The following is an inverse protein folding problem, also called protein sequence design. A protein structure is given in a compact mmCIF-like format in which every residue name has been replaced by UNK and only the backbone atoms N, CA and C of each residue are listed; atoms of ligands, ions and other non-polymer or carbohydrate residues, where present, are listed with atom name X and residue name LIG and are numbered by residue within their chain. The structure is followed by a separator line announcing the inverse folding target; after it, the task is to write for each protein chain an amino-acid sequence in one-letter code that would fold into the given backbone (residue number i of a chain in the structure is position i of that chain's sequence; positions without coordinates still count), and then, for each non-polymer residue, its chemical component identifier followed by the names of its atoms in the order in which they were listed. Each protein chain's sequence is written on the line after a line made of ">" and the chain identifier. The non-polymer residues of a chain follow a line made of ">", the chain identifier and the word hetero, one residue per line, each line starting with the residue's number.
data_IF_282470510010
#
_entry.id   IF_282470510010
#
_cell.length_a   1.000
_cell.length_b   1.000
_cell.length_c   1.000
_cell.angle_alpha   90.00
_cell.angle_beta   90.00
_cell.angle_gamma   90.00
#
_symmetry.space_group_name_H-M   'P 1'
#
loop_
_entity.id
_entity.type
_entity.pdbx_description
1 polymer ?
#
# COMPACT_ATOMS: atom_id res chain seq x y z
N UNK A 1 -21.59 -17.23 -4.20
CA UNK A 1 -20.79 -17.61 -3.57
C UNK A 1 -21.01 -16.68 -1.86
N UNK A 2 -21.89 -17.35 -1.07
CA UNK A 2 -22.38 -15.98 0.17
C UNK A 2 -23.13 -17.66 1.13
N UNK A 3 -22.81 -17.81 2.14
CA UNK A 3 -23.95 -17.61 3.15
C UNK A 3 -22.81 -17.35 5.02
N UNK A 4 -23.88 -16.79 5.20
CA UNK A 4 -23.57 -16.06 7.01
C UNK A 4 -22.81 -15.31 7.18
N UNK A 5 -23.74 -13.85 7.58
CA UNK A 5 -23.42 -13.06 8.60
C UNK A 5 -24.16 -12.69 9.87
N UNK A 6 -23.54 -12.64 11.02
CA UNK A 6 -24.48 -12.68 11.85
C UNK A 6 -25.74 -11.39 11.71
N UNK A 7 -27.28 -11.66 12.48
CA UNK A 7 -28.14 -11.01 12.07
C UNK A 7 -28.38 -9.71 13.11
N UNK A 8 -27.61 -10.13 14.63
CA UNK A 8 -27.97 -9.24 15.78
C UNK A 8 -26.69 -8.74 16.59
N UNK A 9 -25.26 -9.17 15.65
CA UNK A 9 -23.77 -8.73 16.64
C UNK A 9 -24.00 -10.03 17.95
N UNK A 10 -24.98 -10.61 18.39
CA UNK A 10 -24.62 -11.29 19.28
C UNK A 10 -24.79 -12.74 18.67
N UNK A 11 -24.12 -13.70 19.39
CA UNK A 11 -23.99 -15.27 18.75
C UNK A 11 -25.18 -15.84 19.14
N UNK A 12 -25.53 -15.90 18.37
CA UNK A 12 -27.17 -16.84 18.82
C UNK A 12 -26.64 -18.43 18.48
N UNK A 13 -26.90 -19.35 19.07
CA UNK A 13 -26.73 -20.51 19.58
C UNK A 13 -27.64 -21.50 18.81
N UNK A 14 -27.71 -22.62 18.29
CA UNK A 14 -29.02 -22.97 17.74
C UNK A 14 -28.82 -24.25 19.09
N UNK A 15 -30.06 -24.81 19.08
CA UNK A 15 -30.30 -25.99 20.12
C UNK A 15 -28.88 -27.38 20.59
N UNK A 16 -28.40 -27.45 19.75
CA UNK A 16 -27.08 -27.80 19.61
C UNK A 16 -25.89 -27.18 19.79
N UNK A 17 -25.96 -25.84 20.53
CA UNK A 17 -24.89 -25.39 20.61
C UNK A 17 -24.23 -24.51 19.44
N UNK A 18 -23.82 -24.84 18.39
CA UNK A 18 -23.90 -24.13 16.79
C UNK A 18 -24.16 -22.91 16.45
N UNK A 19 -23.17 -22.20 16.53
CA UNK A 19 -23.21 -20.51 15.93
C UNK A 19 -24.61 -20.30 15.00
N UNK A 20 -25.87 -19.68 14.59
CA UNK A 20 -26.79 -19.55 13.85
C UNK A 20 -26.32 -18.24 12.60
N UNK A 21 -25.89 -18.44 11.66
CA UNK A 21 -25.91 -17.59 10.33
C UNK A 21 -27.05 -17.38 8.99
N UNK A 22 -27.30 -16.19 9.03
CA UNK A 22 -28.36 -15.90 8.05
C UNK A 22 -27.32 -15.47 6.31
N UNK A 23 -28.00 -15.44 5.90
CA UNK A 23 -27.32 -15.04 4.27
C UNK A 23 -27.47 -13.32 4.40
N UNK A 24 -26.22 -12.86 3.63
CA UNK A 24 -25.99 -11.51 3.45
C UNK A 24 -27.50 -10.78 2.56
N UNK A 25 -27.82 -9.82 3.35
CA UNK A 25 -28.92 -9.14 2.33
C UNK A 25 -28.86 -8.99 0.87
N UNK A 26 -29.86 -9.39 0.15
CA UNK A 26 -30.12 -9.60 -1.58
C UNK A 26 -30.15 -8.33 -1.64
N UNK A 27 -28.85 -8.25 -2.69
CA UNK A 27 -28.46 -7.31 -3.51
C UNK A 27 -29.68 -6.73 -4.63
N UNK A 28 -29.93 -5.89 -4.71
CA UNK A 28 -30.84 -5.28 -5.92
C UNK A 28 -30.36 -5.42 -7.45
N UNK A 29 -29.22 -5.18 -7.67
CA UNK A 29 -28.52 -5.71 -9.38
C UNK A 29 -28.77 -6.97 -9.36
N UNK A 30 -28.45 -8.19 -8.79
CA UNK A 30 -28.61 -9.66 -9.17
C UNK A 30 -29.76 -10.29 -8.02
N UNK A 31 -30.76 -9.87 -7.11
CA UNK A 31 -31.76 -10.43 -6.99
C UNK A 31 -31.18 -11.29 -6.02
N UNK A 32 -29.93 -11.44 -5.42
CA UNK A 32 -28.97 -12.66 -4.68
C UNK A 32 -28.28 -12.00 -3.64
N UNK A 33 -27.79 -12.68 -2.69
CA UNK A 33 -26.75 -12.54 -1.92
C UNK A 33 -25.36 -12.02 -2.57
N UNK A 34 -24.53 -10.98 -1.78
CA UNK A 34 -23.76 -11.63 -1.97
C UNK A 34 -22.71 -11.81 -2.70
N UNK A 35 -22.64 -12.52 -4.13
CA UNK A 35 -22.04 -13.56 -4.76
C UNK A 35 -20.75 -12.70 -5.03
N UNK A 36 -19.09 -13.38 -4.67
CA UNK A 36 -17.98 -13.33 -5.06
C UNK A 36 -17.80 -14.61 -6.19
N UNK A 37 -16.96 -14.53 -7.26
CA UNK A 37 -16.38 -15.23 -8.13
C UNK A 37 -15.07 -15.67 -8.00
N UNK A 38 -14.84 -16.83 -7.13
CA UNK A 38 -13.30 -17.34 -7.43
C UNK A 38 -12.10 -17.05 -7.83
N UNK A 39 -11.16 -16.48 -7.75
CA UNK A 39 -9.96 -15.66 -8.45
C UNK A 39 -10.46 -14.69 -9.50
N UNK A 40 -11.29 -14.26 -9.55
CA UNK A 40 -11.78 -12.76 -10.40
C UNK A 40 -12.05 -11.83 -9.46
N UNK A 41 -10.87 -10.76 -10.02
CA UNK A 41 -11.18 -9.65 -9.42
C UNK A 41 -12.08 -8.24 -10.52
N UNK A 42 -12.65 -8.20 -9.61
CA UNK A 42 -13.28 -7.17 -10.14
C UNK A 42 -14.38 -6.44 -8.87
N UNK A 43 -15.20 -5.42 -9.53
CA UNK A 43 -15.88 -4.44 -8.93
C UNK A 43 -17.37 -4.45 -8.80
N UNK A 44 -17.84 -4.93 -7.68
CA UNK A 44 -19.28 -5.45 -7.24
C UNK A 44 -20.22 -4.25 -6.81
N UNK A 45 -21.43 -3.70 -7.68
CA UNK A 45 -21.89 -3.07 -6.46
C UNK A 45 -23.51 -4.21 -6.26
N UNK A 46 -23.71 -3.68 -4.78
CA UNK A 46 -24.52 -4.18 -4.29
C UNK A 46 -25.08 -3.20 -3.41
N UNK A 47 -26.96 -3.03 -4.04
CA UNK A 47 -27.67 -2.17 -3.65
C UNK A 47 -28.28 -3.12 -2.50
N UNK A 48 -28.72 -2.29 -0.82
CA UNK A 48 -29.58 -2.90 0.09
C UNK A 48 -30.60 -2.04 -0.44
N UNK A 49 -32.07 -2.68 -0.74
CA UNK A 49 -32.89 -1.70 -1.03
C UNK A 49 -33.80 -0.89 0.16
N UNK A 50 -33.94 -1.40 1.18
CA UNK A 50 -34.62 -1.54 2.34
C UNK A 50 -33.68 -1.86 3.52
N UNK A 51 -33.38 -0.21 4.16
CA UNK A 51 -33.13 -0.89 5.76
C UNK A 51 -34.32 -0.82 6.54
N UNK A 52 -34.04 -1.72 7.51
CA UNK A 52 -35.52 -2.09 8.15
C UNK A 52 -34.35 -1.67 9.64
N UNK A 53 -35.60 -1.47 10.40
CA UNK A 53 -35.03 -0.61 12.05
C UNK A 53 -34.60 -1.53 12.64
N UNK A 54 -34.49 -2.84 12.97
CA UNK A 54 -33.21 -3.57 13.64
C UNK A 54 -31.78 -3.56 13.25
N UNK A 55 -31.59 -3.70 11.23
CA UNK A 55 -30.48 -3.29 11.06
C UNK A 55 -29.66 -1.83 10.90
N UNK A 56 -30.65 -0.76 10.93
CA UNK A 56 -30.27 0.74 11.20
C UNK A 56 -29.86 0.42 12.73
N UNK A 57 -30.13 -0.27 13.70
CA UNK A 57 -29.74 -0.23 15.09
C UNK A 57 -28.39 -0.90 15.22
N UNK A 58 -28.20 -2.00 14.51
CA UNK A 58 -26.97 -2.79 14.32
C UNK A 58 -26.20 -2.06 13.40
N UNK A 59 -26.24 -1.46 12.63
CA UNK A 59 -25.66 -0.49 12.08
C UNK A 59 -24.97 0.76 12.68
N UNK A 60 -25.92 1.47 13.95
CA UNK A 60 -25.22 2.40 14.66
C UNK A 60 -24.95 1.60 15.73
N UNK A 61 -24.83 0.47 16.20
CA UNK A 61 -24.04 -0.31 16.96
C UNK A 61 -22.48 -0.68 16.19
N UNK A 62 -22.61 -0.90 15.01
CA UNK A 62 -21.05 -1.41 14.28
C UNK A 62 -20.24 -0.29 14.48
N UNK A 63 -20.82 0.88 13.65
CA UNK A 63 -20.24 2.58 13.15
C UNK A 63 -19.95 3.00 14.65
N UNK A 64 -20.70 2.97 15.63
CA UNK A 64 -20.35 3.31 16.85
C UNK A 64 -19.00 2.47 17.65
N UNK A 65 -19.24 1.95 17.92
CA UNK A 65 -18.27 0.89 18.26
C UNK A 65 -16.68 0.34 17.40
N UNK A 66 -16.97 1.34 16.39
CA UNK A 66 -15.55 0.51 15.29
C UNK A 66 -15.59 -0.94 14.98
N UNK A 67 -17.04 -1.85 15.04
CA UNK A 67 -17.18 -2.93 15.62
C UNK A 67 -17.07 -3.96 14.44
N UNK A 68 -16.84 -4.89 13.71
CA UNK A 68 -16.18 -5.44 12.92
C UNK A 68 -17.66 -6.60 12.81
N UNK A 69 -18.21 -6.56 11.35
CA UNK A 69 -19.57 -7.53 11.18
C UNK A 69 -18.51 -9.11 10.72
N UNK A 70 -18.65 -9.80 11.52
CA UNK A 70 -18.26 -11.33 10.85
C UNK A 70 -19.77 -11.86 10.34
N UNK A 71 -18.71 -12.21 9.01
CA UNK A 71 -19.65 -13.22 8.16
C UNK A 71 -18.71 -14.62 7.78
N UNK A 72 -18.83 -15.15 7.07
CA UNK A 72 -18.72 -16.76 6.80
C UNK A 72 -18.91 -16.59 4.99
N UNK A 73 -17.62 -17.36 4.61
CA UNK A 73 -17.72 -17.90 2.84
C UNK A 73 -17.12 -19.22 2.99
N UNK A 74 -17.80 -19.77 1.65
CA UNK A 74 -17.70 -21.53 1.67
C UNK A 74 -16.12 -21.33 1.93
N UNK A 75 -15.52 -22.18 2.28
CA UNK A 75 -13.93 -22.40 1.85
C UNK A 75 -13.56 -22.71 0.57
N UNK A 76 -14.23 -23.51 -0.46
CA UNK A 76 -14.23 -24.11 -1.65
C UNK A 76 -15.54 -23.25 -2.77
N UNK A 77 -14.91 -22.84 -3.62
CA UNK A 77 -16.17 -23.00 -4.67
C UNK A 77 -17.22 -23.83 -4.42
N UNK A 78 -18.18 -23.70 -4.46
CA UNK A 78 -19.44 -24.33 -4.69
C UNK A 78 -19.81 -24.57 -6.20
N UNK A 79 -20.09 -25.97 -6.12
CA UNK A 79 -19.79 -26.65 -7.29
C UNK A 79 -20.83 -26.38 -8.23
N UNK A 80 -21.19 -26.29 -9.60
CA UNK A 80 -22.25 -25.94 -10.54
C UNK A 80 -23.58 -26.52 -10.17
N UNK A 81 -24.36 -25.61 -10.09
CA UNK A 81 -25.76 -25.81 -9.37
C UNK A 81 -26.29 -27.19 -9.04
N UNK A 82 -26.15 -27.99 -9.95
CA UNK A 82 -26.71 -29.52 -9.78
C UNK A 82 -26.21 -30.19 -8.60
N UNK A 83 -25.15 -29.70 -8.16
CA UNK A 83 -24.28 -30.85 -6.49
C UNK A 83 -24.76 -29.86 -5.46
N UNK A 84 -25.69 -28.82 -5.36
CA UNK A 84 -25.95 -27.56 -4.47
C UNK A 84 -26.10 -28.44 -2.91
N UNK A 85 -27.17 -29.34 -3.38
CA UNK A 85 -27.65 -30.35 -2.26
C UNK A 85 -27.18 -31.13 -1.76
N UNK A 86 -25.99 -31.94 -2.68
CA UNK A 86 -25.01 -32.81 -2.22
C UNK A 86 -23.89 -32.12 -0.85
N UNK A 87 -23.33 -30.87 -1.42
CA UNK A 87 -22.63 -30.05 -0.72
C UNK A 87 -23.12 -29.57 0.51
N UNK A 88 -24.15 -28.85 0.83
CA UNK A 88 -25.20 -28.68 1.97
C UNK A 88 -25.21 -29.73 2.98
N UNK A 89 -25.49 -31.10 2.10
CA UNK A 89 -25.71 -32.20 2.98
C UNK A 89 -24.07 -32.85 3.71
N UNK A 90 -23.19 -32.30 3.30
CA UNK A 90 -22.16 -32.77 3.32
C UNK A 90 -20.75 -31.72 4.15
N UNK A 91 -21.52 -30.39 4.34
CA UNK A 91 -21.31 -29.34 4.74
C UNK A 91 -21.59 -29.11 6.60
N UNK A 92 -21.67 -30.46 7.07
CA UNK A 92 -21.76 -30.13 8.58
C UNK A 92 -20.70 -30.11 9.40
N UNK A 93 -20.73 -29.13 9.82
CA UNK A 93 -19.76 -28.58 10.40
C UNK A 93 -19.17 -29.12 11.91
N UNK A 94 -18.89 -29.92 12.33
CA UNK A 94 -18.46 -31.11 13.59
C UNK A 94 -17.57 -30.36 14.50
N UNK A 95 -17.04 -29.04 14.29
CA UNK A 95 -16.21 -28.21 15.44
C UNK A 95 -17.77 -27.68 16.38
N UNK A 96 -17.70 -28.34 17.40
CA UNK A 96 -18.22 -27.45 18.38
C UNK A 96 -18.15 -26.14 18.89
N UNK A 97 -18.80 -25.15 18.91
CA UNK A 97 -18.97 -23.79 19.64
C UNK A 97 -17.95 -22.79 18.83
N UNK A 98 -16.79 -23.33 17.88
CA UNK A 98 -15.83 -22.07 17.06
C UNK A 98 -15.69 -22.51 15.83
N UNK A 99 -16.76 -21.80 15.06
CA UNK A 99 -16.89 -21.49 13.71
C UNK A 99 -16.17 -20.91 12.82
N UNK A 100 -14.86 -20.07 13.83
CA UNK A 100 -13.46 -19.48 12.89
C UNK A 100 -12.76 -20.87 12.67
N UNK A 101 -13.02 -21.94 13.85
CA UNK A 101 -12.26 -23.17 13.38
C UNK A 101 -13.01 -24.19 11.98
N UNK A 102 -13.99 -23.92 11.29
CA UNK A 102 -14.68 -24.56 10.42
C UNK A 102 -13.77 -24.99 9.64
N UNK A 103 -13.63 -25.90 8.90
CA UNK A 103 -12.64 -26.47 7.93
C UNK A 103 -14.01 -26.57 6.43
N UNK A 104 -15.26 -26.17 6.91
CA UNK A 104 -16.13 -25.86 5.77
C UNK A 104 -16.54 -24.48 5.32
N UNK A 105 -16.07 -23.13 5.99
CA UNK A 105 -16.03 -21.92 6.12
C UNK A 105 -15.16 -21.35 6.68
N UNK A 106 -14.67 -20.30 5.72
CA UNK A 106 -13.71 -19.24 5.68
C UNK A 106 -14.45 -17.93 6.63
N UNK A 107 -13.53 -17.60 7.85
CA UNK A 107 -14.54 -16.55 8.05
C UNK A 107 -14.29 -14.86 7.55
N UNK A 108 -15.26 -14.26 7.07
CA UNK A 108 -15.01 -12.92 5.99
C UNK A 108 -15.22 -12.03 7.49
N UNK A 109 -14.14 -10.82 7.76
CA UNK A 109 -14.45 -10.01 8.58
C UNK A 109 -14.59 -8.52 7.92
N UNK A 110 -15.93 -7.67 8.10
CA UNK A 110 -16.40 -6.75 7.45
C UNK A 110 -16.19 -5.41 8.41
N UNK A 111 -15.65 -4.92 8.40
CA UNK A 111 -15.42 -3.46 8.97
C UNK A 111 -15.87 -2.49 8.13
N UNK A 112 -16.92 -1.96 8.80
CA UNK A 112 -17.76 -0.38 8.74
C UNK A 112 -17.15 0.50 9.08
N UNK A 113 -16.85 1.62 8.23
CA UNK A 113 -16.73 2.58 8.85
C UNK A 113 -17.43 3.78 8.53
N UNK A 114 -18.05 5.21 9.52
CA UNK A 114 -19.24 6.16 8.90
C UNK A 114 -18.50 6.56 10.41
N UNK A 115 -20.35 7.79 10.55
CA UNK A 115 -19.71 8.75 11.90
C UNK A 115 -21.50 8.84 12.29
N UNK A 116 -21.99 8.40 13.62
CA UNK A 116 -23.08 8.43 13.89
C UNK A 116 -23.33 10.16 14.13
N UNK A 117 -24.88 10.27 13.77
CA UNK A 117 -25.57 11.62 14.36
C UNK A 117 -27.02 10.88 14.82
N UNK A 118 -27.45 12.44 15.68
CA UNK A 118 -28.99 11.70 16.57
C UNK A 118 -30.27 11.38 15.45
N UNK A 119 -30.29 10.90 14.30
CA UNK A 119 -31.18 10.59 13.76
C UNK A 119 -30.58 10.12 12.10
N UNK A 120 -29.55 9.89 12.03
CA UNK A 120 -29.08 9.29 10.88
C UNK A 120 -27.53 8.53 11.12
N UNK A 121 -26.81 7.84 9.89
CA UNK A 121 -25.87 7.21 10.09
C UNK A 121 -24.95 7.62 9.04
N UNK A 122 -24.00 8.33 8.88
CA UNK A 122 -23.26 8.07 7.83
C UNK A 122 -22.22 7.19 7.63
N UNK A 123 -22.79 6.44 6.27
CA UNK A 123 -22.03 5.47 5.95
C UNK A 123 -21.16 5.64 4.86
N UNK A 124 -19.81 4.96 5.07
CA UNK A 124 -18.76 4.76 3.62
C UNK A 124 -19.49 3.46 3.25
N UNK A 125 -19.47 3.93 1.96
CA UNK A 125 -19.85 2.89 1.12
C UNK A 125 -19.28 2.17 0.37
N UNK A 126 -18.13 2.72 -0.27
CA UNK A 126 -17.00 2.05 -1.15
C UNK A 126 -16.25 1.08 -0.12
N UNK A 127 -16.29 -0.39 -0.10
CA UNK A 127 -15.61 -1.44 0.92
C UNK A 127 -14.38 -1.76 -0.49
N UNK A 128 -13.19 -2.39 0.15
CA UNK A 128 -12.20 -3.19 -0.58
C UNK A 128 -12.12 -4.50 -0.06
N UNK A 129 -12.46 -5.42 -0.39
CA UNK A 129 -12.44 -6.89 0.04
C UNK A 129 -11.24 -7.44 -1.16
N UNK A 130 -10.45 -8.31 0.06
CA UNK A 130 -9.07 -8.92 0.11
C UNK A 130 -9.86 -10.12 0.35
N UNK A 131 -9.42 -11.41 -0.45
CA UNK A 131 -9.14 -12.63 -0.77
C UNK A 131 -8.30 -13.26 -0.42
N UNK A 132 -7.57 -13.98 0.04
CA UNK A 132 -6.46 -15.08 0.02
C UNK A 132 -6.76 -16.17 0.26
N UNK A 133 -6.59 -16.79 -1.37
CA UNK A 133 -6.03 -18.25 -1.63
C UNK A 133 -5.37 -18.90 -1.19
N UNK A 134 -5.19 -20.32 -0.88
CA UNK A 134 -4.06 -21.52 -0.77
C UNK A 134 -3.47 -21.17 -2.05
N UNK A 135 -2.30 -21.54 -2.38
CA UNK A 135 -1.47 -21.61 -3.03
C UNK A 135 -1.54 -23.26 -4.41
N UNK A 136 -2.23 -23.41 -5.27
CA UNK A 136 -2.60 -24.36 -5.91
C UNK A 136 -2.30 -25.60 -5.72
N UNK A 137 -0.47 -25.17 -5.31
CA UNK A 137 0.18 -26.72 -5.31
C UNK A 137 0.16 -27.39 -4.00
N UNK A 138 -0.87 -26.80 -3.42
CA UNK A 138 -0.82 -27.06 -1.74
C UNK A 138 -2.42 -27.66 -1.87
N UNK A 139 -3.20 -26.54 -1.59
CA UNK A 139 -4.86 -27.56 -1.72
C UNK A 139 -5.63 -25.95 -2.69
N UNK A 140 -5.89 -26.61 -4.14
CA UNK A 140 -6.28 -25.74 -5.26
C UNK A 140 -7.92 -25.49 -5.20
N UNK A 141 -8.24 -24.30 -5.54
CA UNK A 141 -9.62 -24.00 -5.14
C UNK A 141 -9.74 -23.14 -3.67
N UNK A 142 -8.91 -23.11 -2.95
CA UNK A 142 -9.21 -23.21 -1.46
C UNK A 142 -8.85 -22.08 -1.14
N UNK A 143 -10.24 -20.82 0.08
CA UNK A 143 -9.90 -19.85 0.66
C UNK A 143 -9.05 -20.06 1.82
N UNK A 144 -8.08 -19.16 2.07
CA UNK A 144 -7.18 -19.17 3.42
C UNK A 144 -8.00 -18.08 4.57
N UNK A 145 -8.23 -16.96 3.71
CA UNK A 145 -8.76 -16.09 4.80
C UNK A 145 -9.11 -14.77 3.91
N UNK A 146 -10.44 -14.25 4.29
CA UNK A 146 -11.07 -12.96 3.58
C UNK A 146 -11.02 -11.74 4.55
N UNK A 147 -11.03 -10.35 3.67
CA UNK A 147 -11.71 -9.40 4.75
C UNK A 147 -11.91 -8.52 3.80
N UNK A 148 -13.22 -7.51 4.35
CA UNK A 148 -13.47 -6.16 3.48
C UNK A 148 -13.24 -5.17 4.77
N UNK A 149 -13.05 -4.01 4.20
CA UNK A 149 -13.24 -2.72 5.13
C UNK A 149 -13.33 -1.49 4.09
N UNK A 150 -14.19 -0.65 5.14
CA UNK A 150 -14.41 0.65 4.23
C UNK A 150 -13.31 1.21 3.67
N UNK A 151 -13.09 2.08 2.71
CA UNK A 151 -12.70 3.31 1.97
C UNK A 151 -13.12 4.51 2.00
N UNK A 152 -12.52 5.49 2.99
CA UNK A 152 -12.77 7.02 2.78
C UNK A 152 -12.43 7.26 0.92
N UNK A 153 -12.86 6.72 0.26
CA UNK A 153 -13.01 7.35 -1.38
C UNK A 153 -14.07 8.57 -1.73
N UNK A 154 -15.39 7.98 -1.19
CA UNK A 154 -16.48 9.15 -1.53
C UNK A 154 -17.13 9.76 -0.31
N UNK A 155 -17.64 10.94 -0.53
CA UNK A 155 -18.27 11.11 0.80
C UNK A 155 -19.24 10.30 1.47
N UNK A 156 -19.64 9.76 2.37
CA UNK A 156 -20.14 8.83 3.43
C UNK A 156 -21.49 9.15 2.84
N UNK A 157 -22.30 8.30 2.68
CA UNK A 157 -23.71 8.16 2.62
C UNK A 157 -24.61 8.25 3.81
N UNK A 158 -25.52 9.41 3.87
CA UNK A 158 -26.33 9.42 4.93
C UNK A 158 -27.33 8.08 4.58
N UNK A 159 -27.93 7.38 5.50
CA UNK A 159 -28.56 6.42 5.88
C UNK A 159 -29.57 6.79 6.78
N UNK A 160 -31.19 6.68 6.97
CA UNK A 160 -32.29 6.63 7.84
C UNK A 160 -32.77 5.07 7.69
N UNK A 161 -33.66 4.84 8.62
CA UNK A 161 -34.64 3.79 8.45
C UNK A 161 -35.50 3.69 7.13
N UNK A 162 -35.56 3.21 6.17
CA UNK A 162 -36.49 3.05 5.08
C UNK A 162 -34.99 3.64 3.87
N UNK A 163 -34.51 4.11 3.80
CA UNK A 163 -33.48 4.07 3.23
C UNK A 163 -32.84 3.47 2.49
N UNK A 164 -32.32 2.99 1.27
CA UNK A 164 -31.24 2.21 0.68
C UNK A 164 -29.94 2.55 0.70
N UNK A 165 -28.98 1.07 0.99
CA UNK A 165 -27.68 1.58 1.38
C UNK A 165 -27.24 0.93 -0.37
N UNK A 166 -26.14 1.98 -0.84
CA UNK A 166 -25.78 1.45 -1.88
C UNK A 166 -24.22 0.85 -2.11
N UNK A 167 -23.72 -0.47 -1.31
CA UNK A 167 -22.66 -0.65 -1.55
C UNK A 167 -21.44 -1.00 -2.46
N UNK A 168 -20.27 -0.69 -2.37
CA UNK A 168 -19.66 -1.02 -3.32
C UNK A 168 -18.35 -1.44 -3.32
N UNK A 169 -17.93 -2.75 -3.63
CA UNK A 169 -17.11 -3.93 -3.26
C UNK A 169 -16.37 -3.84 -4.41
N UNK A 170 -14.87 -3.46 -4.30
CA UNK A 170 -13.52 -3.67 -4.85
C UNK A 170 -13.07 -4.75 -4.02
N UNK A 171 -12.82 -6.35 -5.03
CA UNK A 171 -12.47 -7.64 -5.14
C UNK A 171 -11.66 -7.71 -5.47
N UNK A 172 -10.37 -7.81 -4.63
CA UNK A 172 -8.85 -8.12 -4.90
C UNK A 172 -8.50 -9.44 -4.77
N UNK A 173 -8.15 -10.21 -5.05
CA UNK A 173 -7.85 -12.02 -5.11
C UNK A 173 -6.27 -11.95 -4.81
N UNK A 174 -5.81 -12.67 -3.74
CA UNK A 174 -4.45 -12.81 -3.75
C UNK A 174 -4.05 -14.64 -4.18
N UNK A 175 -2.81 -14.60 -4.88
CA UNK A 175 -2.86 -16.06 -4.65
C UNK A 175 -1.97 -16.93 -3.99
N UNK A 176 -1.83 -16.68 -2.81
CA UNK A 176 -0.87 -17.04 -1.55
C UNK A 176 -1.35 -16.31 -0.52
N UNK A 177 -1.15 -16.97 0.66
CA UNK A 177 -1.71 -16.16 2.02
C UNK A 177 -0.51 -15.17 2.46
N UNK A 178 0.53 -14.53 1.59
CA UNK A 178 1.39 -13.83 2.01
C UNK A 178 0.91 -12.74 1.45
N UNK A 179 1.05 -11.38 1.96
CA UNK A 179 0.64 -10.36 1.96
C UNK A 179 1.59 -9.69 0.56
N UNK A 180 2.10 -8.92 -0.72
CA UNK A 180 2.61 -9.06 -1.27
C UNK A 180 3.65 -7.63 -0.59
N UNK A 181 4.63 -8.39 -0.47
CA UNK A 181 5.56 -7.55 -0.12
C UNK A 181 6.03 -6.23 -1.17
N UNK A 182 5.42 -5.18 -1.00
CA UNK A 182 5.62 -3.88 -1.57
C UNK A 182 5.48 -2.77 -1.07
N UNK A 183 6.03 -1.74 -0.67
CA UNK A 183 5.65 -0.15 -0.75
C UNK A 183 6.74 -0.06 -1.63
N UNK A 184 6.38 -0.42 -3.38
CA UNK A 184 6.54 0.03 -4.30
C UNK A 184 6.06 2.02 -4.79
N UNK A 185 5.56 2.11 -4.04
CA UNK A 185 4.64 3.56 -4.09
C UNK A 185 5.02 4.12 -3.95
N UNK A 186 5.99 5.16 -2.68
CA UNK A 186 6.94 6.15 -2.40
C UNK A 186 8.42 5.92 -2.23
N UNK A 187 8.46 5.83 -3.48
CA UNK A 187 10.30 6.21 -3.36
C UNK A 187 10.48 6.60 -4.85
N UNK A 188 10.52 8.19 -5.45
CA UNK A 188 10.80 8.45 -6.62
C UNK A 188 11.64 7.95 -7.48
N UNK A 189 10.89 7.78 -8.43
CA UNK A 189 11.39 6.44 -9.40
C UNK A 189 13.20 7.10 -9.68
N UNK A 190 14.14 6.71 -8.66
CA UNK A 190 15.66 6.13 -9.41
C UNK A 190 15.56 5.38 -10.26
N UNK A 191 15.28 5.22 -11.88
CA UNK A 191 15.26 4.45 -12.50
C UNK A 191 16.67 3.98 -12.83
N UNK A 192 17.34 3.18 -13.42
CA UNK A 192 18.28 2.65 -13.96
C UNK A 192 18.97 3.53 -14.93
N UNK A 193 17.83 4.73 -15.57
CA UNK A 193 18.07 5.48 -16.42
C UNK A 193 18.63 7.14 -15.77
N UNK A 194 17.51 7.17 -14.78
CA UNK A 194 18.08 8.50 -13.82
C UNK A 194 19.89 8.53 -13.29
N UNK A 195 19.59 6.71 -13.08
CA UNK A 195 21.54 6.65 -12.57
C UNK A 195 22.46 7.49 -13.67
N UNK A 196 22.39 6.68 -14.62
CA UNK A 196 22.64 6.44 -16.06
C UNK A 196 23.42 8.04 -16.22
N UNK A 197 22.28 8.91 -17.08
CA UNK A 197 22.40 9.90 -16.88
C UNK A 197 23.11 10.81 -15.92
N UNK A 198 22.72 10.72 -14.84
CA UNK A 198 23.50 11.72 -13.56
C UNK A 198 25.20 10.96 -13.66
N UNK A 199 25.20 10.09 -13.98
CA UNK A 199 26.70 9.55 -14.20
C UNK A 199 27.41 10.04 -15.27
N UNK A 200 26.88 10.13 -15.96
CA UNK A 200 27.43 10.24 -18.01
C UNK A 200 27.78 11.93 -17.57
N UNK A 201 26.41 12.98 -17.11
CA UNK A 201 26.85 13.97 -16.92
C UNK A 201 27.75 14.52 -15.58
N UNK A 202 27.55 13.60 -14.51
CA UNK A 202 29.22 14.09 -13.70
C UNK A 202 30.44 14.08 -14.68
N UNK A 203 30.47 12.43 -15.33
CA UNK A 203 31.91 12.37 -16.06
C UNK A 203 32.00 13.32 -17.14
N UNK A 204 31.00 13.83 -18.04
CA UNK A 204 31.73 15.01 -18.95
C UNK A 204 31.84 16.44 -18.46
N UNK A 205 31.07 17.14 -17.79
CA UNK A 205 31.90 18.04 -16.87
C UNK A 205 33.06 17.98 -16.41
N UNK A 206 33.43 16.67 -15.98
CA UNK A 206 34.46 16.58 -14.92
C UNK A 206 35.78 16.61 -16.25
N UNK A 207 35.21 15.74 -17.21
CA UNK A 207 36.22 15.97 -18.40
C UNK A 207 36.54 17.15 -18.82
N UNK A 208 35.54 17.86 -19.31
CA UNK A 208 35.98 19.43 -19.78
C UNK A 208 36.49 20.23 -19.10
N UNK A 209 36.07 20.13 -17.30
CA UNK A 209 36.79 21.00 -16.82
C UNK A 209 38.87 20.55 -16.58
N UNK A 210 38.90 19.21 -16.79
CA UNK A 210 39.98 18.81 -16.56
C UNK A 210 40.90 19.34 -18.45
N UNK A 211 40.13 18.96 -19.09
CA UNK A 211 41.09 19.47 -20.35
C UNK A 211 41.05 21.24 -19.88
N UNK A 212 39.67 21.55 -19.72
CA UNK A 212 40.41 23.59 -19.91
C UNK A 212 41.23 23.72 -18.87
N UNK A 213 41.15 22.90 -17.69
CA UNK A 213 42.59 23.96 -16.67
C UNK A 213 43.83 22.93 -17.19
N UNK A 214 43.98 22.22 -17.88
CA UNK A 214 45.60 21.55 -18.34
C UNK A 214 45.63 22.05 -19.73
N UNK A 215 44.68 22.28 -20.67
CA UNK A 215 44.87 23.51 -21.70
C UNK A 215 45.12 24.66 -22.08
N UNK A 216 44.27 25.95 -21.20
CA UNK A 216 43.90 26.69 -21.25
C UNK A 216 44.88 27.40 -19.77
N UNK A 217 44.30 26.87 -18.61
CA UNK A 217 44.69 27.85 -17.53
C UNK A 217 46.34 27.25 -16.89
N UNK A 218 46.50 26.21 -17.09
CA UNK A 218 48.19 25.59 -16.65
C UNK A 218 48.88 26.78 -17.62
N UNK A 219 48.63 26.39 -18.87
CA UNK A 219 50.22 27.03 -19.64
C UNK A 219 49.71 28.72 -19.57
N UNK A 220 48.72 29.25 -19.54
CA UNK A 220 48.75 30.86 -19.20
C UNK A 220 49.47 30.85 -17.86
N UNK A 221 49.15 30.68 -16.59
CA UNK A 221 49.88 30.89 -15.23
C UNK A 221 51.08 30.18 -15.81
N UNK A 222 51.64 29.33 -15.89
CA UNK A 222 53.09 29.04 -16.67
C UNK A 222 53.52 30.32 -17.33
N UNK A 223 52.65 30.91 -17.97
CA UNK A 223 53.11 31.83 -19.03
C UNK A 223 53.81 33.34 -17.99
N UNK A 224 52.65 33.49 -17.11
CA UNK A 224 52.81 34.10 -16.48
C UNK A 224 53.60 34.57 -15.41
N UNK A 225 54.35 33.40 -14.83
CA UNK A 225 55.63 33.02 -13.64
C UNK A 225 56.39 32.81 -14.79
N UNK A 226 56.28 32.42 -15.55
CA UNK A 226 57.23 32.31 -16.68
C UNK A 226 58.33 33.42 -17.19
N UNK A 227 57.10 34.35 -17.36
CA UNK A 227 57.55 35.59 -17.93
C UNK A 227 58.44 36.45 -16.69
N UNK A 228 57.96 36.15 -15.52
CA UNK A 228 59.26 36.52 -14.07
C UNK A 228 60.03 36.00 -14.24
N UNK A 229 60.16 34.65 -14.87
CA UNK A 229 61.44 33.87 -14.59
C UNK A 229 62.34 34.12 -15.39
N UNK A 230 62.16 34.33 -16.89
CA UNK A 230 62.67 34.50 -18.27
C UNK A 230 62.79 35.97 -18.66
N UNK A 231 62.61 36.71 -17.54
CA UNK A 231 63.78 38.19 -17.42
C UNK A 231 64.48 38.21 -17.28
N UNK A 232 64.87 37.19 -16.20
CA UNK A 232 66.50 36.88 -15.28
C UNK A 232 67.35 36.22 -15.26
N UNK A 233 67.47 35.62 -16.85
CA UNK A 233 68.71 34.74 -16.65
C UNK A 233 69.19 34.48 -18.43
N UNK A 234 70.07 34.75 -18.38
CA UNK A 234 70.98 35.03 -19.51
C UNK A 234 70.89 36.41 -20.69
N UNK A 235 71.75 37.43 -20.00
CA UNK A 235 72.77 37.08 -21.16
C UNK A 235 73.80 38.52 -20.08
N UNK A 236 75.26 38.05 -19.88
CA UNK A 236 76.77 38.50 -19.66
C UNK A 236 76.82 38.57 -18.16
N UNK A 237 77.37 37.17 -17.87
CA UNK A 237 78.61 37.52 -17.15
C UNK A 237 79.52 38.44 -18.38
N UNK A 238 79.88 39.17 -17.72
CA UNK A 238 81.37 40.11 -17.91
C UNK A 238 80.85 41.59 -16.70
N UNK A 239 81.66 41.90 -15.37
CA UNK A 239 82.44 42.77 -14.89
C UNK A 239 81.20 44.01 -14.18
N UNK A 240 81.56 43.84 -13.25
CA UNK A 240 81.46 44.98 -12.71
C UNK A 240 81.01 45.55 -11.13
N UNK A 241 81.44 45.58 -10.52
CA UNK A 241 81.42 46.69 -9.14
C UNK A 241 80.10 47.32 -8.92
N UNK A 242 79.93 47.09 -7.84
CA UNK A 242 78.55 48.17 -6.75
C UNK A 242 78.06 47.45 -5.55
N UNK A 243 78.31 48.59 -4.55
CA UNK A 243 78.56 48.91 -2.91
C UNK A 243 76.99 48.96 -2.69
N UNK A 244 76.46 48.50 -1.52
CA UNK A 244 75.89 49.02 -0.97
C UNK A 244 74.79 48.98 -0.05
N UNK A 245 73.94 48.32 1.08
CA UNK A 245 72.90 48.98 2.08
C UNK A 245 71.52 48.72 1.83
N UNK A 246 70.84 48.71 2.64
CA UNK A 246 69.07 48.68 2.79
C UNK A 246 68.82 47.61 3.79
N UNK A 247 69.02 47.42 5.20
CA UNK A 247 67.99 47.30 5.88
C UNK A 247 66.86 46.66 5.75
N UNK A 248 66.64 45.59 6.95
CA UNK A 248 65.72 44.97 7.41
C UNK A 248 64.25 45.55 7.81
N UNK A 249 63.26 44.71 7.33
CA UNK A 249 61.91 44.90 8.17
C UNK A 249 61.05 43.29 7.95
N UNK A 250 61.64 43.05 9.21
CA UNK A 250 60.81 41.59 9.80
C UNK A 250 59.24 42.07 9.78
N UNK A 251 58.40 40.90 9.85
CA UNK A 251 57.25 40.31 9.62
C UNK A 251 56.66 39.29 9.66
N UNK A 252 57.37 38.15 10.44
CA UNK A 252 56.44 37.15 10.37
C UNK A 252 55.67 36.75 11.41
N UNK A 253 54.23 36.33 11.38
CA UNK A 253 52.89 35.60 11.86
C UNK A 253 52.83 34.03 11.45
N UNK A 254 53.55 33.11 12.33
CA UNK A 254 53.39 31.63 12.18
C UNK A 254 52.70 31.17 13.72
N UNK A 255 52.59 30.87 14.79
CA UNK A 255 52.28 29.65 15.61
C UNK A 255 52.15 28.72 15.41
N UNK A 256 53.06 27.57 15.48
CA UNK A 256 53.40 26.74 15.34
C UNK A 256 52.60 25.87 16.25
N UNK A 257 51.63 24.62 16.11
CA UNK A 257 51.08 23.32 16.37
C UNK A 257 51.93 22.52 17.45
N UNK A 258 52.67 22.35 18.21
CA UNK A 258 52.85 20.73 19.09
C UNK A 258 52.06 20.53 20.34
#
# INVERSE_FOLDING_TARGET
>A
MTDGCSDTGEHITDASGQLTYIPFPTCNETGRPLELLFGVEKDINCTIDFIDDAFFHLLEFYVHNDAPLTCRIPTKPLPPSALKDEFEKGATDHTDGQGSLSEVYTPMIVALAGVLQLSHVHVSTSLNVLVHAVPKRIAPGTIAAATAYSIARDPPTRIVIGDSLPLRFSVRWYPNTNLPSGWTGVGGHLTFSTLVYCLISAGASAAICLAYFRGVELPRRLRSHGKDRLGGMERGGLGGYGFANGYNGYGYNAGKRD
#
